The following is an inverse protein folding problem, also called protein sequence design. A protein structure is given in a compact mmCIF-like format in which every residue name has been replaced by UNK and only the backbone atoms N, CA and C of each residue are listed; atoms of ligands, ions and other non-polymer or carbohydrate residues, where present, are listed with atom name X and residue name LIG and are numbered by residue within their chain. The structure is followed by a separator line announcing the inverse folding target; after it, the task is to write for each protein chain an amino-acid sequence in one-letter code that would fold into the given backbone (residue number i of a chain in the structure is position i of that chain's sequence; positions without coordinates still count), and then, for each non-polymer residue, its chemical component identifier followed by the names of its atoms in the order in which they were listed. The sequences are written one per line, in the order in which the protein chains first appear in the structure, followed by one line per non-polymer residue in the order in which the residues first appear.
data_IF_030793171889
#
_entry.id   IF_030793171889
#
_cell.length_a   1.000
_cell.length_b   1.000
_cell.length_c   1.000
_cell.angle_alpha   90.00
_cell.angle_beta   90.00
_cell.angle_gamma   90.00
#
_symmetry.space_group_name_H-M   'P 1'
#
loop_
_entity.id
_entity.type
_entity.pdbx_description
1 polymer ?
#
# COMPACT_ATOMS: atom_id res chain seq x y z
N UNK A 1 -10.78 17.63 1.70
CA UNK A 1 -9.33 17.75 0.73
C UNK A 1 -8.41 16.40 1.02
N UNK A 2 -7.75 16.26 -0.27
CA UNK A 2 -7.36 14.39 -0.34
C UNK A 2 -5.97 14.21 0.25
N UNK A 3 -5.50 13.04 0.01
CA UNK A 3 -4.22 13.07 0.15
C UNK A 3 -2.67 13.55 -0.44
N UNK A 4 -3.06 14.51 -1.78
CA UNK A 4 -2.45 14.97 -2.13
C UNK A 4 -1.94 16.63 -2.00
N UNK A 5 -3.26 17.08 -0.56
CA UNK A 5 -3.12 18.01 0.22
C UNK A 5 -1.96 18.25 1.14
N UNK A 6 -1.23 17.12 1.33
CA UNK A 6 -0.28 16.15 2.67
C UNK A 6 0.88 17.08 2.49
N UNK A 7 1.81 17.35 3.37
CA UNK A 7 3.15 17.71 3.06
C UNK A 7 4.22 17.03 3.16
N UNK A 8 3.98 15.47 2.53
CA UNK A 8 4.58 14.29 2.29
C UNK A 8 6.21 14.65 1.76
N UNK A 9 6.19 15.70 0.52
CA UNK A 9 7.78 15.92 0.63
C UNK A 9 8.10 16.79 1.29
N UNK A 10 7.90 17.73 1.71
CA UNK A 10 8.63 18.51 2.97
C UNK A 10 8.86 18.16 4.02
N UNK A 11 8.27 16.92 4.57
CA UNK A 11 8.68 16.07 5.69
C UNK A 11 9.21 14.89 5.35
N UNK A 12 9.77 14.93 4.15
CA UNK A 12 11.07 13.78 3.69
C UNK A 12 10.36 12.50 3.67
N UNK A 13 9.20 12.13 3.71
CA UNK A 13 8.39 10.61 3.88
C UNK A 13 8.99 10.08 2.46
N UNK A 14 9.63 8.75 3.38
CA UNK A 14 9.91 7.71 2.39
C UNK A 14 8.19 6.52 1.85
N UNK A 15 7.87 6.51 2.86
CA UNK A 15 6.57 5.47 3.05
C UNK A 15 4.81 5.66 3.93
N UNK A 16 4.10 5.89 3.17
CA UNK A 16 2.94 6.45 3.59
C UNK A 16 2.45 5.07 3.69
N UNK A 17 1.88 4.88 5.17
CA UNK A 17 0.76 3.86 5.30
C UNK A 17 -0.70 4.24 5.14
N UNK A 18 -1.30 3.94 4.11
CA UNK A 18 -2.64 4.46 4.28
C UNK A 18 -3.46 3.76 5.12
N UNK A 19 -4.32 4.44 6.16
CA UNK A 19 -4.82 3.62 7.29
C UNK A 19 -5.63 4.06 7.68
N UNK A 20 -6.87 5.11 6.34
CA UNK A 20 -7.86 5.73 6.84
C UNK A 20 -9.18 5.08 6.42
N UNK A 21 -8.69 3.87 5.51
CA UNK A 21 -9.97 3.17 4.64
C UNK A 21 -10.75 3.76 4.11
N UNK A 22 -10.37 4.60 3.52
CA UNK A 22 -11.27 5.71 2.41
C UNK A 22 -10.33 5.61 1.36
N UNK A 23 -8.68 5.53 1.48
CA UNK A 23 -8.10 5.90 0.23
C UNK A 23 -7.19 4.66 -0.53
N UNK A 24 -9.06 3.58 -0.38
CA UNK A 24 -7.86 1.92 -0.89
C UNK A 24 -7.76 1.34 -2.38
N UNK A 25 -8.74 2.15 -3.32
CA UNK A 25 -8.50 2.48 -4.60
C UNK A 25 -6.87 3.13 -5.20
N UNK A 26 -5.96 2.27 -5.57
CA UNK A 26 -5.01 3.06 -6.42
C UNK A 26 -5.00 5.05 -6.84
N UNK A 27 -6.19 5.00 -7.68
CA UNK A 27 -6.22 5.96 -7.78
C UNK A 27 -6.91 7.22 -6.93
N UNK A 28 -6.87 6.47 -6.16
CA UNK A 28 -7.52 7.65 -4.52
C UNK A 28 -6.03 7.97 -3.58
N UNK A 29 -5.25 6.42 -3.62
CA UNK A 29 -4.00 6.19 -2.70
C UNK A 29 -2.79 7.11 -3.66
N UNK A 30 -3.01 7.83 -4.90
CA UNK A 30 -2.21 8.35 -5.23
C UNK A 30 -1.29 9.74 -5.54
N UNK A 31 -2.82 10.31 -4.63
CA UNK A 31 -2.43 11.69 -3.88
C UNK A 31 -1.10 11.57 -2.77
N UNK A 32 -0.86 10.73 -2.06
CA UNK A 32 0.11 10.34 -1.74
C UNK A 32 1.61 10.87 -2.54
N UNK A 33 2.00 10.09 -3.66
CA UNK A 33 2.88 10.37 -4.44
C UNK A 33 2.39 11.12 -4.74
N UNK A 34 1.72 12.00 -5.29
CA UNK A 34 1.36 13.32 -5.53
C UNK A 34 1.65 14.72 -4.59
N UNK A 35 1.91 14.44 -2.99
CA UNK A 35 2.10 14.86 -2.24
C UNK A 35 3.25 15.06 -2.24
N UNK A 36 4.85 13.84 -2.46
CA UNK A 36 5.73 13.26 -2.57
C UNK A 36 6.24 12.61 -1.67
N UNK A 37 5.53 11.45 -1.37
CA UNK A 37 6.02 10.51 -0.49
C UNK A 37 6.11 9.42 -1.79
N UNK A 38 7.44 8.60 -1.04
CA UNK A 38 8.26 7.80 -2.43
C UNK A 38 7.08 6.51 -2.36
N UNK A 39 6.46 5.91 -1.81
CA UNK A 39 5.68 4.68 -1.71
C UNK A 39 4.32 4.90 -0.75
N UNK A 40 3.66 4.44 -0.72
CA UNK A 40 2.27 3.92 -0.12
C UNK A 40 1.80 2.49 0.15
N UNK A 41 2.11 2.09 0.93
CA UNK A 41 1.31 0.55 1.46
C UNK A 41 0.04 0.79 2.17
N UNK A 42 -1.01 0.10 1.90
CA UNK A 42 -2.64 0.30 2.13
C UNK A 42 -2.70 -0.78 3.38
N UNK A 43 -3.17 -0.30 3.74
CA UNK A 43 -3.16 -1.66 5.47
C UNK A 43 -4.70 -2.17 5.74
N UNK A 44 -5.03 -1.91 4.27
CA UNK A 44 -6.42 -3.20 3.84
C UNK A 44 -6.07 -3.30 2.28
N UNK A 45 -7.53 -4.12 2.28
CA UNK A 45 -7.45 -4.92 0.34
C UNK A 45 -7.80 -3.51 -0.56
N UNK A 46 -6.93 -3.21 -1.51
CA UNK A 46 -7.29 -2.76 -2.08
C UNK A 46 -7.90 -2.89 -3.43
N UNK A 47 -7.78 -1.66 -4.12
CA UNK A 47 -8.27 -1.75 -6.13
C UNK A 47 -7.37 -1.65 -6.72
N UNK A 48 -7.11 -2.31 -7.86
CA UNK A 48 -6.20 -1.98 -9.00
C UNK A 48 -4.38 -1.34 -8.65
N UNK A 49 -4.21 -1.64 -7.28
CA UNK A 49 -3.20 -1.48 -6.86
C UNK A 49 -2.00 -2.13 -7.55
N UNK A 50 -0.27 -1.87 -7.96
CA UNK A 50 0.70 -2.24 -8.21
C UNK A 50 0.46 -3.61 -7.96
N UNK A 51 0.37 -3.77 -6.56
CA UNK A 51 0.54 -5.51 -6.27
C UNK A 51 0.42 -5.80 -5.07
N UNK A 52 -0.41 -6.82 -4.47
CA UNK A 52 -0.88 -7.09 -2.62
C UNK A 52 0.49 -7.94 -2.59
N UNK A 53 0.51 -8.05 -1.37
CA UNK A 53 1.86 -8.40 -0.59
C UNK A 53 1.39 -9.00 0.84
N UNK A 54 1.78 -10.42 0.77
CA UNK A 54 1.28 -11.50 2.12
C UNK A 54 2.62 -11.84 2.46
N UNK A 55 3.28 -10.91 3.62
CA UNK A 55 4.71 -11.49 3.98
C UNK A 55 5.30 -12.99 4.21
N UNK A 56 5.82 -14.00 3.83
CA UNK A 56 6.00 -15.07 4.08
C UNK A 56 5.54 -16.24 2.71
N UNK A 57 4.58 -15.42 2.28
CA UNK A 57 3.45 -16.20 0.88
C UNK A 57 4.27 -15.60 -0.37
N UNK A 58 4.35 -14.16 -0.63
CA UNK A 58 4.77 -13.62 -1.77
C UNK A 58 5.28 -12.40 -1.89
N UNK A 59 6.27 -12.19 -0.99
CA UNK A 59 7.13 -11.25 -0.32
C UNK A 59 7.97 -11.17 -1.41
N UNK A 60 8.60 -12.27 -2.14
CA UNK A 60 9.51 -12.30 -3.01
C UNK A 60 9.04 -11.39 -4.51
N UNK A 61 7.89 -11.26 -4.93
CA UNK A 61 7.50 -11.08 -5.96
C UNK A 61 7.89 -8.99 -6.16
N UNK A 62 8.05 -8.77 -5.22
CA UNK A 62 8.13 -7.00 -4.82
C UNK A 62 9.43 -6.92 -5.45
N UNK A 63 9.60 -6.47 -6.07
CA UNK A 63 11.02 -5.55 -6.78
C UNK A 63 11.37 -4.23 -6.86
N UNK A 64 10.55 -3.64 -5.99
CA UNK A 64 10.67 -2.18 -5.90
C UNK A 64 10.16 -1.30 -6.60
N UNK A 65 9.73 -1.69 -7.95
CA UNK A 65 8.93 -0.65 -8.87
C UNK A 65 7.62 -0.31 -8.66
N UNK A 66 6.90 -1.41 -7.86
CA UNK A 66 5.89 -1.28 -7.36
C UNK A 66 5.69 -0.06 -6.46
N UNK A 67 4.88 0.97 -6.52
CA UNK A 67 4.78 2.42 -5.37
C UNK A 67 3.69 2.03 -4.43
N UNK A 68 2.65 1.60 -4.72
CA UNK A 68 1.33 1.49 -4.56
C UNK A 68 1.46 -0.01 -3.56
N UNK A 69 1.45 0.08 -2.89
CA UNK A 69 1.34 -1.94 -2.56
C UNK A 69 0.03 -2.08 -1.50
N UNK A 70 -0.78 -2.89 -1.41
CA UNK A 70 -1.69 -3.48 -0.33
C UNK A 70 -0.95 -5.02 0.70
N UNK A 71 -1.23 -4.86 1.81
CA UNK A 71 -0.88 -5.37 2.61
C UNK A 71 -2.14 -6.51 2.99
N UNK A 72 -2.69 -6.40 2.06
CA UNK A 72 -4.27 -7.39 2.00
C UNK A 72 -4.98 -7.30 3.46
N UNK A 73 -5.73 -8.04 3.62
CA UNK A 73 -6.65 -8.06 5.00
C UNK A 73 -5.99 -8.70 6.11
N UNK A 74 -6.09 -8.71 7.54
CA UNK A 74 -5.73 -9.48 8.58
C UNK A 74 -6.23 -11.09 8.04
N UNK A 75 -7.93 -11.33 7.74
CA UNK A 75 -7.99 -12.67 7.49
C UNK A 75 -6.93 -13.52 6.01
N UNK A 76 -6.76 -12.24 5.43
CA UNK A 76 -5.71 -12.59 4.47
C UNK A 76 -4.30 -13.14 4.82
N UNK A 77 -3.38 -12.60 5.51
CA UNK A 77 -2.66 -12.97 6.29
C UNK A 77 -2.85 -14.00 7.27
N UNK A 78 -3.81 -14.26 7.92
CA UNK A 78 -3.98 -15.65 8.43
C UNK A 78 -4.01 -16.82 7.81
N UNK A 79 -4.88 -16.56 6.72
CA UNK A 79 -5.13 -17.83 5.99
C UNK A 79 -3.83 -18.30 4.64
N UNK A 80 -3.48 -16.83 4.31
CA UNK A 80 -1.93 -17.38 3.19
C UNK A 80 -1.34 -18.16 3.69
N UNK A 81 -0.53 -18.28 4.78
CA UNK A 81 0.13 -18.94 5.03
C UNK A 81 0.00 -20.32 5.22
N UNK A 82 -0.97 -20.41 5.62
CA UNK A 82 -1.48 -21.69 5.63
C UNK A 82 -1.94 -22.46 4.16
N UNK A 83 -2.57 -21.73 3.31
CA UNK A 83 -2.86 -22.17 2.40
C UNK A 83 -1.77 -22.99 1.41
N UNK A 84 -0.58 -21.95 1.11
CA UNK A 84 0.38 -21.91 0.98
C UNK A 84 1.53 -23.32 1.00
N UNK A 85 0.90 -23.83 1.98
CA UNK A 85 1.93 -25.36 2.44
C UNK A 85 1.76 -26.45 1.72
#
# INVERSE_FOLDING_TARGET
EGPSALPWGDLGVDVVVESTGIFTARAKAQGHLDAGAKKVIISAPASDEDITIVLGVNDDKYDGSQNIISNASCTTNCLGPLAKV
#
